data_IF_360904755137
#
_entry.id   IF_360904755137
#
_cell.length_a   1.000
_cell.length_b   1.000
_cell.length_c   1.000
_cell.angle_alpha   90.00
_cell.angle_beta   90.00
_cell.angle_gamma   90.00
#
_symmetry.space_group_name_H-M   'P 1'
#
loop_
_entity.id
_entity.type
_entity.pdbx_description
1 polymer ?
#
# COMPACT_ATOMS: atom_id res chain seq x y z
N UNK A 1 18.46 7.66 -7.18
CA UNK A 1 18.88 6.58 -6.82
C UNK A 1 18.26 5.44 -6.32
N UNK A 2 18.60 4.63 -6.48
CA UNK A 2 17.90 2.90 -5.49
C UNK A 2 18.50 2.99 -4.36
N UNK A 3 17.10 2.27 -3.68
CA UNK A 3 17.26 1.83 -2.16
C UNK A 3 17.19 0.46 -2.04
N UNK A 4 18.58 0.02 -1.57
CA UNK A 4 18.95 -1.60 -2.04
C UNK A 4 17.79 -2.12 -0.76
N UNK A 5 18.14 -2.06 0.65
CA UNK A 5 16.74 -1.98 1.69
C UNK A 5 15.66 -0.90 0.91
N UNK A 6 14.34 -1.55 0.60
CA UNK A 6 13.68 -0.17 0.34
C UNK A 6 13.14 0.50 1.49
N UNK A 7 12.62 1.61 1.22
CA UNK A 7 11.76 2.75 1.71
C UNK A 7 10.93 2.27 2.94
N UNK A 8 9.97 1.32 2.13
CA UNK A 8 8.83 0.53 2.64
C UNK A 8 9.07 -0.52 2.50
N UNK A 9 9.64 -1.34 3.19
CA UNK A 9 10.01 -2.73 3.32
C UNK A 9 8.62 -3.82 3.81
N UNK A 10 8.23 -3.68 2.68
CA UNK A 10 6.64 -4.64 2.80
C UNK A 10 6.92 -6.48 2.82
N UNK A 11 7.99 -7.12 1.54
CA UNK A 11 8.26 -7.94 1.72
C UNK A 11 8.96 -9.16 2.85
N UNK A 12 9.03 -10.42 2.93
CA UNK A 12 8.88 -11.23 4.33
C UNK A 12 10.23 -11.34 4.25
N UNK A 13 11.05 -11.10 3.13
CA UNK A 13 12.60 -11.63 3.47
C UNK A 13 13.05 -10.05 4.15
N UNK A 14 12.52 -8.63 3.62
CA UNK A 14 13.00 -7.67 4.36
C UNK A 14 12.80 -7.79 6.03
N UNK A 15 11.50 -8.17 6.20
CA UNK A 15 11.11 -7.68 7.51
C UNK A 15 11.58 -9.24 8.27
N UNK A 16 12.09 -10.36 7.68
CA UNK A 16 12.59 -11.40 8.56
C UNK A 16 14.74 -10.91 8.95
N UNK A 17 14.83 -10.15 7.53
CA UNK A 17 16.31 -9.84 7.45
C UNK A 17 16.21 -8.55 8.24
N UNK A 18 15.53 -7.78 8.92
CA UNK A 18 15.52 -6.31 9.52
C UNK A 18 14.89 -6.94 11.15
N UNK A 19 14.29 -7.61 11.59
CA UNK A 19 13.35 -8.21 12.65
C UNK A 19 13.62 -7.95 13.76
N UNK A 20 15.15 -7.20 14.20
CA UNK A 20 15.57 -6.97 15.17
C UNK A 20 15.50 -5.01 15.25
N UNK A 21 14.95 -4.73 14.12
CA UNK A 21 14.88 -3.31 14.01
C UNK A 21 13.66 -2.38 14.36
N UNK A 22 13.55 -1.51 15.12
CA UNK A 22 12.37 -0.70 15.09
C UNK A 22 12.22 0.22 13.85
N UNK A 23 10.91 0.53 13.57
CA UNK A 23 11.14 1.61 12.58
C UNK A 23 11.48 2.72 11.87
N UNK A 24 11.62 3.22 13.18
CA UNK A 24 12.96 4.13 13.15
C UNK A 24 14.28 3.78 12.74
N UNK A 25 14.79 2.85 13.22
CA UNK A 25 16.03 2.33 12.92
C UNK A 25 15.73 1.69 11.29
N UNK A 26 15.23 1.58 11.03
CA UNK A 26 14.85 0.70 9.73
C UNK A 26 14.87 1.79 8.40
N UNK A 27 13.91 2.80 8.80
CA UNK A 27 14.15 4.07 8.34
C UNK A 27 15.27 4.91 8.14
N UNK A 28 16.21 4.77 9.14
CA UNK A 28 17.50 5.45 9.02
C UNK A 28 18.89 4.19 8.39
N UNK A 29 18.85 3.14 8.48
CA UNK A 29 19.10 2.05 7.61
C UNK A 29 18.87 2.47 6.50
N UNK A 30 17.81 2.52 5.46
CA UNK A 30 17.13 2.82 4.25
C UNK A 30 17.46 4.20 3.74
N UNK A 31 18.36 4.78 4.39
CA UNK A 31 18.28 6.19 4.13
C UNK A 31 19.96 6.36 4.53
N UNK A 32 21.03 5.69 4.78
CA UNK A 32 22.11 5.30 5.15
C UNK A 32 22.95 5.72 3.65
N UNK A 33 24.28 6.10 3.56
CA UNK A 33 25.20 5.90 2.22
C UNK A 33 25.27 4.50 1.75
N UNK A 34 25.13 3.90 3.01
CA UNK A 34 25.96 2.38 2.40
C UNK A 34 24.48 1.34 1.63
N UNK A 35 23.23 2.21 2.06
CA UNK A 35 22.34 1.28 1.25
C UNK A 35 21.65 2.21 0.00
N UNK A 36 22.79 3.18 -0.48
CA UNK A 36 22.41 3.80 -1.73
C UNK A 36 23.10 3.35 -2.73
N UNK A 37 22.53 3.35 -3.94
CA UNK A 37 22.97 2.62 -5.11
C UNK A 37 22.53 3.22 -6.59
N UNK A 38 23.78 4.44 -7.12
CA UNK A 38 23.30 4.97 -8.52
C UNK A 38 22.66 3.35 -9.35
N UNK A 39 21.61 4.09 -9.78
CA UNK A 39 21.20 2.98 -10.89
C UNK A 39 20.05 4.00 -11.40
N UNK A 40 20.30 3.28 -12.98
CA UNK A 40 19.16 4.47 -14.01
C UNK A 40 17.80 4.35 -13.49
N UNK A 41 17.53 5.21 -13.67
CA UNK A 41 15.94 5.78 -13.61
C UNK A 41 14.84 4.20 -14.36
N UNK A 42 15.08 3.48 -15.41
CA UNK A 42 14.13 2.87 -15.91
C UNK A 42 14.21 1.40 -15.06
N UNK A 43 15.90 1.04 -14.81
CA UNK A 43 15.67 -0.25 -14.26
C UNK A 43 15.13 0.57 -12.50
N UNK A 44 15.60 1.42 -12.10
CA UNK A 44 15.24 1.49 -10.49
C UNK A 44 13.66 1.87 -10.24
N UNK A 45 12.56 2.24 -11.44
CA UNK A 45 11.16 2.24 -11.09
C UNK A 45 10.79 1.00 -11.33
N UNK A 46 11.25 -0.05 -11.82
CA UNK A 46 11.10 -1.77 -11.91
C UNK A 46 11.65 -2.58 -10.62
N UNK A 47 12.31 -2.29 -10.03
CA UNK A 47 12.97 -2.80 -8.74
C UNK A 47 11.87 -2.92 -7.67
N UNK A 48 11.21 -2.07 -7.54
CA UNK A 48 10.37 -1.48 -6.55
C UNK A 48 11.02 -2.09 -4.94
N UNK A 49 9.67 -2.82 -3.99
CA UNK A 49 10.21 -3.35 -3.01
C UNK A 49 10.72 -4.88 -2.23
N UNK A 50 10.91 -5.61 -3.90
CA UNK A 50 11.43 -6.59 -4.21
C UNK A 50 12.44 -6.97 -3.15
N UNK A 51 12.66 -8.33 -3.18
CA UNK A 51 13.42 -8.97 -1.83
C UNK A 51 15.12 -9.04 -2.87
N UNK A 52 15.98 -8.78 -1.82
CA UNK A 52 17.04 -8.36 -2.43
C UNK A 52 17.52 -9.57 -3.78
N UNK A 53 17.32 -10.91 -3.67
CA UNK A 53 17.52 -11.70 -4.74
C UNK A 53 16.50 -11.79 -6.45
N UNK A 54 15.89 -10.61 -6.05
CA UNK A 54 15.02 -10.12 -7.18
C UNK A 54 15.68 -9.22 -7.93
N UNK A 55 15.74 -8.56 -6.64
CA UNK A 55 16.87 -7.25 -7.35
C UNK A 55 18.06 -7.35 -8.40
N UNK A 56 18.55 -7.83 -7.29
CA UNK A 56 19.61 -8.55 -8.08
C UNK A 56 19.41 -8.66 -9.41
N UNK A 57 18.82 -9.96 -9.87
CA UNK A 57 18.46 -10.92 -10.80
C UNK A 57 17.88 -9.45 -11.89
N UNK A 58 17.27 -8.83 -11.75
CA UNK A 58 16.56 -7.87 -12.44
C UNK A 58 17.53 -6.61 -12.99
N UNK A 59 18.37 -5.90 -12.20
CA UNK A 59 19.09 -4.91 -12.32
C UNK A 59 20.67 -4.68 -11.91
N UNK A 60 21.58 -5.43 -10.86
CA UNK A 60 22.64 -5.35 -10.37
C UNK A 60 23.44 -5.85 -11.54
N UNK A 61 23.20 -7.02 -11.94
CA UNK A 61 24.32 -7.33 -12.35
C UNK A 61 25.32 -7.67 -13.89
N UNK A 62 24.69 -6.14 -14.43
CA UNK A 62 25.09 -5.53 -16.28
C UNK A 62 25.24 -3.87 -15.96
N UNK A 63 25.18 -3.42 -14.42
CA UNK A 63 25.28 -2.31 -14.50
C UNK A 63 26.62 -1.91 -14.42
N UNK A 64 26.90 -0.51 -13.11
CA UNK A 64 27.95 0.14 -13.01
C UNK A 64 28.98 -0.90 -12.05
N UNK A 65 29.99 -0.51 -11.92
CA UNK A 65 30.57 -1.15 -11.20
C UNK A 65 30.04 -1.29 -9.66
N UNK A 66 29.57 -0.20 -9.04
CA UNK A 66 28.45 -0.39 -7.62
C UNK A 66 27.65 -1.11 -8.06
N UNK A 67 26.69 -1.35 -8.84
CA UNK A 67 25.49 -2.37 -9.35
C UNK A 67 26.28 -3.81 -9.35
N UNK A 68 27.19 -4.25 -9.86
CA UNK A 68 28.21 -5.26 -9.88
C UNK A 68 28.80 -5.64 -8.95
N UNK A 69 29.10 -4.78 -7.76
CA UNK A 69 29.50 -5.30 -6.58
C UNK A 69 28.69 -5.28 -5.71
N UNK A 70 27.26 -4.83 -5.55
CA UNK A 70 26.19 -5.33 -5.02
C UNK A 70 25.92 -6.93 -5.04
N UNK A 71 25.84 -6.72 -6.69
CA UNK A 71 24.86 -8.21 -7.29
C UNK A 71 25.76 -9.63 -6.33
N UNK A 72 27.07 -9.56 -5.79
CA UNK A 72 27.84 -10.37 -5.80
C UNK A 72 27.45 -11.02 -4.08
N UNK A 73 26.85 -10.15 -3.61
CA UNK A 73 26.48 -10.35 -2.39
C UNK A 73 24.98 -12.00 -1.94
N UNK A 74 25.26 -12.40 -1.55
CA UNK A 74 24.09 -13.59 -1.27
C UNK A 74 23.17 -13.04 -0.89
N UNK A 75 22.66 -11.86 -0.16
CA UNK A 75 21.84 -11.22 0.81
C UNK A 75 22.22 -10.10 1.51
N UNK A 76 21.37 -9.16 1.77
CA UNK A 76 21.41 -7.64 2.50
C UNK A 76 20.84 -7.63 3.63
N UNK A 77 22.08 -7.30 4.57
CA UNK A 77 21.26 -7.19 6.13
C UNK A 77 21.63 -5.88 6.27
N UNK A 78 21.76 -5.28 7.73
CA UNK A 78 21.83 -4.36 8.20
C UNK A 78 23.89 -4.04 8.41
N UNK A 79 24.59 -5.31 8.34
CA UNK A 79 26.37 -5.56 8.57
C UNK A 79 26.63 -4.92 6.98
N UNK A 80 25.66 -5.61 6.16
CA UNK A 80 26.89 -5.18 4.80
C UNK A 80 26.19 -3.86 4.27
N UNK A 81 25.11 -3.02 4.63
CA UNK A 81 24.57 -1.58 4.85
C UNK A 81 26.05 -0.99 5.52
N UNK A 82 26.23 -1.45 6.50
CA UNK A 82 27.02 -0.76 7.40
C UNK A 82 28.79 -1.02 6.51
N UNK A 83 29.05 -1.87 6.36
CA UNK A 83 30.31 -2.15 5.82
C UNK A 83 30.67 -1.72 4.19
N UNK A 84 29.72 -1.38 3.65
CA UNK A 84 29.72 -1.28 2.53
C UNK A 84 29.58 0.66 2.69
N UNK A 85 28.89 1.08 4.10
CA UNK A 85 29.09 2.57 4.24
C UNK A 85 30.25 3.25 4.09
N UNK A 86 30.89 2.13 5.33
CA UNK A 86 32.42 2.61 5.51
C UNK A 86 33.43 2.82 4.37
N UNK A 87 33.45 1.25 3.34
CA UNK A 87 34.08 1.24 2.02
C UNK A 87 33.78 2.55 1.35
N UNK A 88 32.65 3.01 1.18
CA UNK A 88 32.44 4.01 0.35
C UNK A 88 32.85 5.46 1.06
N UNK A 89 32.74 5.85 2.24
CA UNK A 89 33.70 6.89 3.14
C UNK A 89 35.34 6.55 2.65
N UNK A 90 35.89 5.34 2.78
CA UNK A 90 36.98 5.28 2.80
C UNK A 90 37.54 5.55 0.89
N UNK A 91 36.57 5.38 0.51
CA UNK A 91 36.67 5.60 -1.26
C UNK A 91 37.02 7.25 -1.65
N UNK A 92 35.65 7.71 -0.50
CA UNK A 92 35.62 9.24 -0.80
C UNK A 92 37.11 10.27 -0.02
N UNK A 93 37.76 9.22 0.90
CA UNK A 93 38.91 10.38 1.54
C UNK A 93 40.22 9.88 0.50
N UNK A 94 40.27 8.69 -0.18
CA UNK A 94 41.21 8.53 -1.14
C UNK A 94 40.67 9.72 -2.37
N UNK A 95 39.50 9.36 -2.97
CA UNK A 95 39.34 9.66 -4.29
C UNK A 95 39.59 11.42 -4.51
N UNK A 96 38.83 12.11 -2.86
CA UNK A 96 38.67 13.56 -2.86
C UNK A 96 40.43 14.01 -2.36
N UNK A 97 41.11 13.38 -1.19
CA UNK A 97 42.31 13.51 -0.91
C UNK A 97 41.92 14.66 0.31
N UNK A 98 41.25 14.10 1.00
CA UNK A 98 40.81 14.28 2.65
C UNK A 98 40.81 13.12 3.90
N UNK A 99 40.67 13.62 4.72
CA UNK A 99 41.21 12.22 5.93
C UNK A 99 39.49 12.89 6.75
N UNK A 100 39.09 11.87 7.43
CA UNK A 100 38.15 11.96 8.62
C UNK A 100 39.28 11.38 9.97
N UNK A 101 38.39 12.00 10.94
CA UNK A 101 39.60 12.47 11.99
C UNK A 101 39.98 10.67 12.91
N UNK A 102 38.69 9.99 13.00
CA UNK A 102 38.89 8.48 13.31
C UNK A 102 37.48 8.11 12.46
N UNK A 103 37.80 6.25 12.55
CA UNK A 103 36.68 5.36 12.57
C UNK A 103 35.00 5.88 12.74
N UNK A 104 35.24 6.55 14.40
CA UNK A 104 34.18 6.47 14.85
C UNK A 104 33.08 7.62 14.24
N UNK A 105 34.10 8.91 13.90
CA UNK A 105 33.80 9.99 13.11
C UNK A 105 32.95 9.34 11.75
N UNK A 106 33.77 8.24 11.05
CA UNK A 106 32.76 8.28 9.93
C UNK A 106 31.52 7.07 10.54
N UNK A 107 31.59 6.02 11.41
CA UNK A 107 30.06 5.54 12.36
C UNK A 107 29.13 6.46 12.22
N UNK A 108 29.66 7.99 12.83
CA UNK A 108 28.59 8.72 13.22
C UNK A 108 28.48 9.34 12.04
N UNK A 109 28.61 9.67 11.35
CA UNK A 109 28.20 10.22 9.94
C UNK A 109 27.23 8.86 9.40
N UNK A 110 27.38 8.11 9.23
CA UNK A 110 26.38 7.17 8.75
C UNK A 110 24.69 7.04 9.77
N UNK A 111 24.86 7.53 11.04
CA UNK A 111 23.73 6.82 12.06
C UNK A 111 23.19 6.09 12.43
N UNK A 112 24.18 4.92 11.94
CA UNK A 112 23.96 3.66 12.09
C UNK A 112 24.42 2.68 13.10
N UNK A 113 24.86 3.34 14.25
CA UNK A 113 25.75 2.82 15.40
C UNK A 113 25.23 1.68 15.77
N UNK A 114 23.97 1.87 16.18
CA UNK A 114 22.72 0.56 16.52
C UNK A 114 23.04 -0.87 15.53
N UNK A 115 23.57 -0.76 14.27
CA UNK A 115 23.69 -2.27 13.32
C UNK A 115 25.02 -2.46 14.60
N UNK A 116 25.30 -2.31 15.57
CA UNK A 116 26.91 -3.08 16.16
C UNK A 116 26.47 -3.15 17.33
N UNK A 117 25.00 -3.12 18.25
CA UNK A 117 25.77 -2.65 19.55
C UNK A 117 25.08 -4.15 20.08
N UNK A 118 25.15 -5.86 19.51
CA UNK A 118 25.01 -6.85 20.11
C UNK A 118 23.94 -7.18 20.87
N UNK A 119 22.82 -6.37 20.37
CA UNK A 119 21.49 -7.19 20.51
C UNK A 119 21.27 -8.05 20.09
N UNK A 120 20.10 -9.01 20.96
CA UNK A 120 19.43 -10.64 20.23
C UNK A 120 19.27 -10.52 19.09
N UNK A 121 19.19 -11.20 17.69
CA UNK A 121 18.51 -11.33 17.22
C UNK A 121 17.13 -12.31 17.13
N UNK A 122 15.78 -11.45 16.78
CA UNK A 122 14.60 -12.72 17.71
C UNK A 122 14.33 -13.73 16.45
N UNK A 123 13.64 -15.01 17.09
CA UNK A 123 13.49 -16.19 15.70
C UNK A 123 13.27 -15.62 14.73
N UNK A 124 13.53 -15.90 13.57
CA UNK A 124 12.63 -15.83 12.24
C UNK A 124 11.52 -15.93 12.09
N UNK A 125 10.59 -14.90 11.54
CA UNK A 125 9.27 -15.08 11.13
C UNK A 125 9.15 -16.03 10.34
N UNK A 126 8.19 -17.38 11.01
CA UNK A 126 7.78 -18.77 10.31
C UNK A 126 7.00 -17.75 9.94
N UNK A 127 6.95 -17.96 8.35
CA UNK A 127 5.68 -17.87 7.83
C UNK A 127 5.20 -18.96 8.06
N UNK A 128 3.44 -18.88 8.97
CA UNK A 128 3.12 -19.81 8.95
C UNK A 128 2.79 -19.61 6.96
N UNK A 129 2.30 -21.45 6.74
CA UNK A 129 1.88 -21.41 5.44
C UNK A 129 0.56 -20.75 5.23
N UNK A 130 0.41 -19.60 5.07
CA UNK A 130 -0.36 -19.10 3.98
C UNK A 130 0.18 -19.45 2.84
N UNK A 131 0.00 -20.20 2.01
CA UNK A 131 -0.14 -21.24 0.49
C UNK A 131 -0.56 -19.94 -0.06
N UNK A 132 0.05 -18.69 0.03
CA UNK A 132 -0.19 -17.66 -0.92
C UNK A 132 1.35 -17.05 -1.32
N UNK A 133 2.21 -18.15 -2.27
CA UNK A 133 3.68 -17.85 -2.76
C UNK A 133 2.86 -17.22 -3.68
N UNK A 134 2.98 -15.92 -4.25
CA UNK A 134 3.02 -15.55 -5.36
C UNK A 134 3.43 -15.92 -6.39
N UNK A 135 2.76 -17.56 -6.91
CA UNK A 135 3.40 -17.64 -8.31
C UNK A 135 2.71 -16.22 -9.47
N UNK A 136 4.01 -15.52 -9.63
CA UNK A 136 3.99 -14.76 -10.55
C UNK A 136 4.00 -16.14 -12.17
N UNK A 137 2.59 -16.54 -11.98
CA UNK A 137 2.35 -16.37 -13.81
C UNK A 137 2.64 -15.70 -14.38
N UNK A 138 3.27 -15.37 -15.25
CA UNK A 138 3.76 -14.25 -16.33
C UNK A 138 1.96 -14.47 -17.00
N UNK A 139 1.45 -13.55 -15.81
CA UNK A 139 0.19 -13.02 -16.75
C UNK A 139 0.91 -11.80 -17.65
N UNK A 140 0.48 -11.96 -18.83
CA UNK A 140 1.50 -11.15 -20.02
C UNK A 140 0.23 -9.78 -20.22
N UNK A 141 -0.23 -9.35 -18.89
CA UNK A 141 -1.31 -8.97 -18.57
C UNK A 141 -1.16 -7.54 -17.92
N UNK A 142 -0.72 -6.36 -18.43
CA UNK A 142 -0.30 -5.44 -17.50
C UNK A 142 -1.14 -5.07 -16.26
N UNK A 143 -1.03 -4.43 -14.67
CA UNK A 143 -1.59 -4.03 -13.91
C UNK A 143 -2.86 -3.27 -14.44
N UNK A 144 -2.45 -2.34 -15.64
CA UNK A 144 -3.55 -1.22 -15.76
C UNK A 144 -4.71 -2.37 -16.91
N UNK A 145 -4.06 -2.98 -17.34
CA UNK A 145 -4.60 -4.14 -18.63
C UNK A 145 -5.92 -4.58 -16.65
N UNK A 146 -5.26 -5.50 -16.40
CA UNK A 146 -5.83 -6.10 -15.35
C UNK A 146 -7.22 -5.50 -14.54
N UNK A 147 -6.92 -4.56 -14.29
CA UNK A 147 -8.08 -3.51 -13.64
C UNK A 147 -9.10 -2.90 -14.44
N UNK A 148 -8.65 -2.42 -16.01
CA UNK A 148 -9.30 -2.59 -17.23
C UNK A 148 -10.04 -3.22 -17.18
N UNK A 149 -9.75 -4.58 -17.07
CA UNK A 149 -10.47 -5.77 -17.55
C UNK A 149 -11.66 -6.01 -16.49
N UNK A 150 -10.97 -6.27 -15.32
CA UNK A 150 -11.75 -6.19 -13.67
C UNK A 150 -13.05 -5.02 -14.12
N UNK A 151 -12.78 -4.07 -14.30
CA UNK A 151 -13.90 -3.12 -14.06
C UNK A 151 -14.70 -3.35 -15.33
N UNK A 152 -14.14 -3.40 -16.26
CA UNK A 152 -15.56 -4.36 -17.54
C UNK A 152 -15.94 -5.24 -17.37
N UNK A 153 -16.06 -5.87 -16.35
CA UNK A 153 -16.71 -6.95 -16.51
C UNK A 153 -17.72 -6.65 -14.64
N UNK A 154 -17.08 -5.69 -14.04
CA UNK A 154 -17.35 -5.61 -12.54
C UNK A 154 -19.05 -4.54 -12.80
N UNK A 155 -18.39 -3.29 -13.41
CA UNK A 155 -19.17 -2.54 -13.55
C UNK A 155 -20.94 -2.63 -13.88
N UNK A 156 -20.89 -3.43 -14.95
CA UNK A 156 -22.31 -3.68 -15.68
C UNK A 156 -23.22 -4.35 -14.55
N UNK A 157 -22.65 -5.70 -13.73
CA UNK A 157 -23.05 -6.02 -12.83
C UNK A 157 -23.07 -5.11 -11.47
N UNK A 158 -22.46 -4.10 -11.11
CA UNK A 158 -22.88 -3.33 -9.95
C UNK A 158 -23.66 -1.88 -10.41
N UNK A 159 -23.71 -1.70 -11.77
CA UNK A 159 -25.35 -1.03 -12.30
C UNK A 159 -26.42 -1.31 -12.42
N UNK A 160 -26.62 -2.83 -12.94
CA UNK A 160 -27.37 -3.37 -12.20
C UNK A 160 -28.43 -3.95 -11.09
N UNK A 161 -26.98 -3.81 -10.29
CA UNK A 161 -27.76 -4.07 -8.72
C UNK A 161 -28.82 -2.80 -8.18
N UNK A 162 -28.18 -1.81 -8.72
CA UNK A 162 -28.70 -0.42 -8.56
C UNK A 162 -29.43 0.10 -9.34
N UNK A 163 -30.31 -1.09 -10.13
CA UNK A 163 -31.58 -0.70 -11.07
C UNK A 163 -31.25 0.08 -12.06
N UNK A 164 -29.85 -0.33 -13.01
CA UNK A 164 -29.51 0.42 -13.78
C UNK A 164 -29.81 1.75 -14.28
N UNK A 165 -29.57 2.99 -13.41
CA UNK A 165 -29.64 3.94 -13.89
C UNK A 165 -29.67 4.89 -12.13
N UNK A 166 -28.31 4.22 -11.75
CA UNK A 166 -28.10 5.56 -10.51
C UNK A 166 -26.38 5.59 -9.89
N UNK A 167 -25.86 4.98 -9.40
CA UNK A 167 -24.67 5.66 -8.13
C UNK A 167 -23.78 5.46 -9.51
N UNK A 168 -23.92 4.85 -9.94
CA UNK A 168 -22.51 4.02 -11.11
C UNK A 168 -23.22 4.45 -12.77
N UNK A 169 -24.25 4.48 -13.14
CA UNK A 169 -24.60 4.41 -14.38
C UNK A 169 -24.16 5.44 -15.65
N UNK A 170 -23.40 6.52 -14.79
CA UNK A 170 -22.41 7.20 -15.82
C UNK A 170 -20.64 7.40 -15.69
N UNK A 171 -20.38 5.97 -14.88
CA UNK A 171 -18.80 5.78 -14.91
C UNK A 171 -18.87 4.21 -15.80
N UNK A 172 -17.57 4.66 -16.33
CA UNK A 172 -16.88 4.26 -17.42
C UNK A 172 -15.50 3.14 -16.78
N UNK A 173 -15.91 1.58 -17.27
CA UNK A 173 -14.16 1.08 -16.79
C UNK A 173 -12.81 1.85 -17.27
N UNK A 174 -11.91 2.25 -16.26
CA UNK A 174 -10.49 2.68 -16.70
C UNK A 174 -9.60 1.78 -15.76
N UNK A 175 -8.28 2.54 -15.98
CA UNK A 175 -7.24 1.25 -15.40
C UNK A 175 -6.84 2.13 -14.02
N UNK A 176 -7.71 2.66 -13.63
CA UNK A 176 -7.23 3.29 -12.06
C UNK A 176 -7.89 2.14 -10.99
N UNK A 177 -7.17 2.37 -9.92
CA UNK A 177 -7.62 1.37 -9.07
C UNK A 177 -8.91 1.78 -7.93
N UNK A 178 -9.54 3.07 -8.21
CA UNK A 178 -10.82 3.28 -7.62
C UNK A 178 -11.52 3.68 -8.95
N UNK A 179 -12.92 2.92 -8.68
CA UNK A 179 -14.38 3.78 -9.37
C UNK A 179 -14.97 4.43 -8.63
N UNK A 180 -15.74 5.59 -8.41
CA UNK A 180 -16.43 6.33 -7.58
C UNK A 180 -17.42 6.37 -8.64
N UNK A 181 -18.45 6.57 -7.37
CA UNK A 181 -20.48 6.13 -7.81
C UNK A 181 -20.67 7.58 -7.25
N UNK A 182 -21.88 8.51 -7.44
CA UNK A 182 -22.48 9.86 -7.19
C UNK A 182 -23.81 9.17 -6.58
N UNK A 183 -23.94 9.63 -5.23
CA UNK A 183 -25.12 8.97 -4.43
C UNK A 183 -25.42 10.30 -4.05
N UNK A 184 -25.86 11.37 -4.50
CA UNK A 184 -26.84 12.69 -4.59
C UNK A 184 -26.63 13.68 -3.65
N UNK A 185 -25.61 13.58 -2.83
CA UNK A 185 -25.65 14.14 -1.62
C UNK A 185 -23.78 14.79 -1.66
N UNK A 186 -23.66 15.75 -1.50
CA UNK A 186 -22.33 16.96 -1.81
C UNK A 186 -21.17 16.24 -0.93
N UNK A 187 -20.29 16.48 -1.08
CA UNK A 187 -19.56 15.77 -0.46
C UNK A 187 -19.03 14.38 0.49
N UNK A 188 -20.19 13.49 0.09
CA UNK A 188 -20.40 12.29 0.35
C UNK A 188 -20.31 11.69 -0.83
N UNK A 189 -19.29 10.53 -1.07
CA UNK A 189 -18.66 9.65 -2.03
C UNK A 189 -18.52 8.17 -1.45
N UNK A 190 -19.58 7.32 -2.73
CA UNK A 190 -19.47 5.65 -2.69
C UNK A 190 -18.82 5.26 -3.60
N UNK A 191 -17.35 4.94 -3.18
CA UNK A 191 -16.45 4.51 -4.34
C UNK A 191 -15.86 2.89 -3.41
N UNK A 192 -15.47 2.62 -5.05
CA UNK A 192 -14.83 0.90 -4.98
C UNK A 192 -13.52 0.95 -4.95
N UNK A 193 -12.38 0.21 -4.75
CA UNK A 193 -11.25 0.23 -4.64
C UNK A 193 -10.33 -1.37 -5.10
N UNK A 194 -9.74 -1.44 -5.77
CA UNK A 194 -8.95 -2.25 -6.47
C UNK A 194 -7.35 -2.15 -6.11
N UNK A 195 -6.79 -2.70 -5.23
CA UNK A 195 -5.51 -2.46 -4.93
C UNK A 195 -4.57 -3.85 -4.92
N UNK A 196 -4.07 -3.65 -6.00
CA UNK A 196 -3.04 -5.24 -6.49
C UNK A 196 -1.91 -5.29 -5.38
N UNK A 197 -1.12 -4.46 -4.86
CA UNK A 197 -0.14 -4.57 -4.21
C UNK A 197 -0.42 -4.66 -3.03
N UNK A 198 -1.94 -4.40 -2.43
CA UNK A 198 -2.00 -4.71 -1.19
C UNK A 198 -2.81 -5.87 -1.28
N UNK A 199 -3.31 -6.69 -1.81
CA UNK A 199 -4.44 -7.91 -2.66
C UNK A 199 -5.19 -7.50 -1.56
N UNK A 200 -5.94 -6.41 -1.92
CA UNK A 200 -7.77 -5.55 -1.08
C UNK A 200 -8.69 -5.39 -2.48
N UNK A 201 -9.85 -5.33 -2.10
CA UNK A 201 -10.87 -5.36 -2.80
C UNK A 201 -11.58 -4.43 -2.02
N UNK A 202 -12.77 -3.43 -1.90
CA UNK A 202 -13.36 -2.77 -0.78
C UNK A 202 -14.13 -1.69 -1.55
N UNK A 203 -15.59 -1.48 -0.94
CA UNK A 203 -16.43 -0.54 -1.07
C UNK A 203 -16.30 0.44 -0.07
N UNK A 204 -16.65 1.36 -0.46
CA UNK A 204 -16.31 2.71 0.54
C UNK A 204 -16.87 4.00 0.79
N UNK A 205 -17.25 4.54 1.67
CA UNK A 205 -17.89 5.94 2.01
C UNK A 205 -16.84 7.11 2.09
N UNK A 206 -16.54 7.62 1.69
CA UNK A 206 -15.82 9.35 1.71
C UNK A 206 -16.38 10.46 2.08
N UNK A 207 -16.50 11.33 3.43
CA UNK A 207 -17.36 11.80 3.55
C UNK A 207 -15.95 12.79 3.77
N UNK A 208 -16.11 14.22 2.66
CA UNK A 208 -15.88 15.64 2.92
C UNK A 208 -16.38 16.61 2.46
N UNK A 209 -17.52 17.51 3.37
CA UNK A 209 -17.65 18.63 3.16
C UNK A 209 -16.94 19.77 3.23
N UNK A 210 -16.06 19.65 3.62
CA UNK A 210 -14.78 20.46 3.27
C UNK A 210 -14.65 21.43 5.01
N UNK A 211 -15.56 20.93 5.77
CA UNK A 211 -16.15 21.17 7.49
C UNK A 211 -15.59 20.20 8.29
N UNK A 212 -14.74 20.16 9.43
CA UNK A 212 -14.26 18.53 9.81
C UNK A 212 -15.83 18.59 11.01
N UNK A 213 -15.94 19.62 11.60
CA UNK A 213 -16.99 19.30 12.75
C UNK A 213 -18.16 18.65 11.82
N UNK A 214 -18.51 19.32 10.73
CA UNK A 214 -19.77 18.50 9.91
C UNK A 214 -19.13 17.39 9.28
N UNK A 215 -18.28 17.20 8.73
CA UNK A 215 -17.89 15.98 8.71
C UNK A 215 -17.90 14.64 9.61
N UNK A 216 -17.55 15.12 11.10
CA UNK A 216 -17.76 14.45 12.27
C UNK A 216 -19.45 13.84 12.50
N UNK A 217 -20.13 15.14 12.19
CA UNK A 217 -21.82 15.03 12.47
C UNK A 217 -22.16 13.94 11.40
N UNK A 218 -21.77 14.51 10.21
CA UNK A 218 -22.53 13.12 9.31
C UNK A 218 -21.73 11.93 10.05
N UNK A 219 -21.09 11.60 9.79
CA UNK A 219 -20.23 10.22 10.07
C UNK A 219 -20.97 9.53 11.82
N UNK A 220 -21.32 10.26 12.78
CA UNK A 220 -22.34 10.33 14.10
C UNK A 220 -23.63 9.90 13.60
N UNK A 221 -24.21 10.45 12.49
CA UNK A 221 -25.24 10.42 11.37
C UNK A 221 -25.28 8.58 11.13
N UNK A 222 -24.61 8.43 10.01
CA UNK A 222 -24.22 7.40 9.99
C UNK A 222 -23.58 6.21 10.68
N UNK A 223 -22.78 6.77 11.81
CA UNK A 223 -22.57 5.36 12.95
C UNK A 223 -23.85 4.64 13.99
N UNK A 224 -25.06 5.66 14.09
CA UNK A 224 -25.83 5.54 15.35
C UNK A 224 -26.78 4.35 14.10
N UNK A 225 -26.56 3.82 12.74
CA UNK A 225 -26.99 2.79 12.04
C UNK A 225 -26.03 1.86 11.93
N UNK A 226 -25.15 2.32 12.65
CA UNK A 226 -24.09 0.62 12.60
C UNK A 226 -24.45 -0.60 12.93
N UNK A 227 -25.76 -1.04 13.71
CA UNK A 227 -26.26 -2.49 14.00
C UNK A 227 -26.97 -2.72 12.91
N UNK A 228 -27.58 -1.84 11.99
CA UNK A 228 -28.71 -2.07 10.76
C UNK A 228 -27.56 -2.68 9.95
N UNK A 229 -26.84 -2.01 9.54
CA UNK A 229 -25.64 -2.58 8.47
C UNK A 229 -24.57 -3.30 8.56
N UNK A 230 -24.95 -3.94 9.66
CA UNK A 230 -23.47 -5.13 10.16
C UNK A 230 -24.72 -6.23 10.07
N UNK A 231 -26.11 -6.14 10.27
CA UNK A 231 -26.72 -7.53 10.18
C UNK A 231 -26.66 -7.73 8.38
N UNK A 232 -26.36 -6.97 7.47
CA UNK A 232 -27.06 -6.71 6.39
C UNK A 232 -25.74 -7.38 5.35
N UNK A 233 -24.45 -6.75 5.75
CA UNK A 233 -23.39 -6.52 5.32
C UNK A 233 -22.31 -7.75 6.26
N UNK A 234 -21.92 -8.95 5.34
CA UNK A 234 -21.20 -10.04 6.11
C UNK A 234 -20.01 -10.08 6.17
N UNK A 235 -19.43 -8.97 6.44
CA UNK A 235 -17.77 -8.57 6.33
C UNK A 235 -18.10 -7.22 7.47
N UNK A 236 -16.64 -7.60 7.82
CA UNK A 236 -15.94 -6.46 9.02
C UNK A 236 -16.08 -4.73 8.25
N UNK A 237 -16.45 -3.84 8.57
CA UNK A 237 -17.10 -2.41 8.90
C UNK A 237 -15.99 -1.57 9.60
N UNK A 238 -14.92 -1.07 8.75
CA UNK A 238 -13.95 0.21 9.62
C UNK A 238 -14.97 1.57 9.56
N UNK A 239 -14.93 1.73 10.85
CA UNK A 239 -15.58 3.31 11.04
C UNK A 239 -14.81 4.35 11.30
N UNK A 240 -14.16 4.94 10.77
CA UNK A 240 -13.31 5.92 10.83
C UNK A 240 -13.58 6.94 10.70
N UNK A 241 -13.93 7.42 12.06
CA UNK A 241 -14.38 9.24 12.46
C UNK A 241 -13.25 9.61 12.09
N UNK A 242 -13.03 10.97 11.18
CA UNK A 242 -11.62 11.62 11.01
C UNK A 242 -11.24 12.78 11.96
N UNK A 243 -10.01 12.09 12.61
CA UNK A 243 -9.30 12.84 13.24
C UNK A 243 -8.40 14.40 12.26
N UNK A 244 -8.01 14.01 11.33
CA UNK A 244 -7.92 14.86 9.77
C UNK A 244 -9.55 15.80 9.47
N UNK A 245 -8.99 15.94 8.56
CA UNK A 245 -10.83 16.75 7.73
C UNK A 245 -11.62 15.81 7.44
N UNK A 246 -11.12 14.45 6.48
CA UNK A 246 -12.41 13.56 6.31
C UNK A 246 -12.20 12.18 7.85
N UNK A 247 -13.55 11.56 7.15
CA UNK A 247 -14.16 10.20 7.81
C UNK A 247 -14.29 9.34 6.74
N UNK A 248 -14.30 8.03 6.76
CA UNK A 248 -14.66 7.15 6.20
C UNK A 248 -15.34 5.97 6.61
N UNK A 249 -16.27 5.18 5.82
CA UNK A 249 -16.23 4.19 6.45
C UNK A 249 -15.79 2.89 5.36
N UNK A 250 -15.46 1.95 5.82
CA UNK A 250 -14.48 0.96 4.67
C UNK A 250 -15.05 -0.24 5.20
N UNK A 251 -15.93 -1.45 3.74
CA UNK A 251 -15.72 -2.46 3.85
C UNK A 251 -14.84 -3.56 2.94
N UNK A 252 -13.78 -4.12 3.67
CA UNK A 252 -12.45 -4.96 2.46
C UNK A 252 -12.39 -6.26 2.82
N UNK A 253 -12.22 -6.76 1.47
CA UNK A 253 -11.66 -8.14 1.69
C UNK A 253 -10.21 -8.25 1.90
N UNK A 254 -9.30 -8.72 2.18
CA UNK A 254 -7.99 -8.99 1.94
C UNK A 254 -7.78 -10.18 1.09
N UNK A 255 -6.38 -10.56 0.83
CA UNK A 255 -6.05 -11.47 0.27
C UNK A 255 -6.48 -12.09 -1.13
N UNK A 256 -6.66 -10.78 -1.52
CA UNK A 256 -7.75 -11.28 -2.91
C UNK A 256 -6.58 -11.81 -3.96
N UNK A 257 -6.46 -12.46 -4.42
CA UNK A 257 -6.09 -12.66 -6.03
C UNK A 257 -6.83 -12.14 -6.83
N UNK A 258 -6.27 -11.52 -7.88
CA UNK A 258 -6.82 -10.85 -9.01
C UNK A 258 -6.57 -11.83 -10.42
N UNK A 259 -5.50 -12.31 -10.26
CA UNK A 259 -5.12 -13.22 -11.25
C UNK A 259 -6.07 -14.25 -11.68
N UNK A 260 -6.76 -14.40 -10.36
CA UNK A 260 -7.75 -15.73 -10.40
C UNK A 260 -8.91 -15.16 -10.66
N UNK A 261 -9.50 -15.18 -12.08
CA UNK A 261 -10.50 -15.05 -12.90
C UNK A 261 -11.52 -15.19 -12.72
N UNK A 262 -11.38 -16.87 -12.14
CA UNK A 262 -12.66 -17.82 -11.85
C UNK A 262 -13.16 -17.04 -10.35
N UNK A 263 -12.66 -16.38 -9.71
CA UNK A 263 -13.55 -15.86 -8.06
C UNK A 263 -14.11 -14.27 -8.65
N UNK A 264 -13.97 -13.93 -9.59
CA UNK A 264 -14.05 -12.48 -10.20
C UNK A 264 -15.43 -12.73 -10.02
N UNK A 265 -16.82 -13.59 -10.60
CA UNK A 265 -17.70 -13.31 -9.86
C UNK A 265 -18.02 -13.07 -9.25
N UNK A 266 -17.28 -13.85 -7.60
CA UNK A 266 -17.73 -13.76 -5.93
C UNK A 266 -17.09 -12.06 -5.50
N UNK A 267 -16.42 -11.40 -6.18
CA UNK A 267 -15.84 -10.59 -5.54
C UNK A 267 -16.46 -9.15 -6.29
N UNK A 268 -17.27 -9.68 -7.55
CA UNK A 268 -18.24 -8.94 -7.94
C UNK A 268 -19.22 -8.19 -7.17
N UNK A 269 -20.05 -9.66 -6.98
CA UNK A 269 -21.05 -9.95 -6.14
C UNK A 269 -20.84 -9.07 -4.93
N UNK A 270 -19.93 -9.20 -4.16
CA UNK A 270 -19.10 -8.61 -2.65
C UNK A 270 -19.61 -7.00 -3.21
N UNK A 271 -18.87 -6.71 -4.18
CA UNK A 271 -18.93 -4.85 -4.37
C UNK A 271 -20.28 -4.74 -4.55
N UNK A 272 -21.17 -5.29 -5.31
CA UNK A 272 -22.68 -5.19 -5.74
C UNK A 272 -23.41 -5.04 -4.57
N UNK A 273 -23.66 -5.51 -3.93
CA UNK A 273 -24.01 -5.71 -2.91
C UNK A 273 -23.77 -5.09 -1.69
N UNK A 274 -22.29 -4.89 -1.68
CA UNK A 274 -22.01 -4.00 -0.22
C UNK A 274 -22.31 -2.96 -0.71
N UNK A 275 -21.86 -2.20 -2.08
CA UNK A 275 -22.69 -1.42 -2.36
C UNK A 275 -23.96 -0.74 -2.22
N UNK A 276 -25.16 -1.46 -2.51
CA UNK A 276 -25.90 -0.99 -2.86
C UNK A 276 -26.49 -1.19 -1.26
N UNK A 277 -25.96 -1.85 -0.41
CA UNK A 277 -26.31 -1.76 1.32
C UNK A 277 -25.99 -1.00 1.70
N UNK A 278 -24.26 -0.03 1.59
CA UNK A 278 -23.90 1.05 2.05
C UNK A 278 -24.52 2.22 2.03
N UNK A 279 -25.26 2.12 0.63
CA UNK A 279 -25.69 3.92 0.37
C UNK A 279 -27.80 3.73 0.48
N UNK A 280 -27.87 2.51 0.75
CA UNK A 280 -29.18 2.05 1.47
C UNK A 280 -29.09 2.71 3.00
N UNK A 281 -28.55 2.07 3.78
CA UNK A 281 -28.37 2.25 4.75
C UNK A 281 -27.73 3.54 5.57
N UNK A 282 -27.07 3.85 4.63
CA UNK A 282 -25.80 4.63 5.53
C UNK A 282 -26.09 6.24 5.11
N UNK A 283 -26.61 6.22 3.51
CA UNK A 283 -27.10 7.50 2.56
C UNK A 283 -28.58 7.71 2.68
N UNK A 284 -29.27 6.53 2.30
CA UNK A 284 -30.38 6.93 1.53
C UNK A 284 -31.62 6.65 3.02
N UNK A 285 -31.03 6.32 3.80
CA UNK A 285 -31.86 6.25 4.97
C UNK A 285 -31.76 7.30 5.85
N UNK A 286 -31.10 7.91 5.66
CA UNK A 286 -30.60 8.76 6.55
C UNK A 286 -30.44 10.22 5.95
N UNK A 287 -30.61 10.31 4.70
CA UNK A 287 -30.96 11.95 3.80
C UNK A 287 -30.67 13.28 4.46
N UNK A 288 -32.48 13.04 4.91
CA UNK A 288 -32.49 14.32 5.32
C UNK A 288 -31.66 14.49 6.63
N UNK A 289 -31.25 13.79 7.36
CA UNK A 289 -30.30 14.27 8.29
C UNK A 289 -28.94 14.84 8.12
N UNK A 290 -28.61 13.61 7.11
CA UNK A 290 -27.28 14.74 6.43
C UNK A 290 -27.57 15.75 5.74
N UNK A 291 -28.75 15.99 4.95
CA UNK A 291 -29.12 17.52 4.76
C UNK A 291 -28.58 18.52 6.06
N UNK A 292 -29.74 18.00 6.80
CA UNK A 292 -29.41 19.15 7.78
C UNK A 292 -28.33 19.41 8.15
N UNK A 293 -27.61 18.72 8.54
CA UNK A 293 -26.30 18.84 9.08
C UNK A 293 -24.92 19.22 8.09
N UNK A 294 -25.16 18.86 6.84
CA UNK A 294 -24.80 19.85 5.72
C UNK A 294 -25.15 21.22 5.07
N UNK A 295 -26.65 21.59 5.05
CA UNK A 295 -26.94 23.12 5.14
C UNK A 295 -27.41 23.52 6.17
N UNK A 296 -27.28 23.23 7.55
CA UNK A 296 -27.30 24.34 8.65
C UNK A 296 -25.79 25.01 8.73
N UNK A 297 -26.11 25.98 9.69
CA UNK A 297 -25.02 26.92 10.07
C UNK A 297 -23.84 25.93 10.84
#
# INVERSE_FOLDING_TARGET
MEHILPQTPTKAYWKNQFRQFTAEEIKTLSATLGNMLPLSQSINSRLQNDSFEEKKNRGYYNGSHSEIEVSKESDWDANKIYERGIKLLHFMEERWNFKFASQEQMEELLHISFVNDGRDIPPELIEEESSAEEIVVPSDISDDDLKLQFWTKALPVIVDAFGGNSTYSNVSPSTRSTLDGFVGIGGINLYCTMRLRKHTLSANIWIDVKNREKNKKIFDVMFARKDNIEKIVPYAIGWNRGVKRSSTVNVEIENVDFNDTGRWPELIDFLATTCVALKSELITACADELHAVIDGD
#
